data_IF_392500258665
#
_entry.id   IF_392500258665
#
_cell.length_a   1.000
_cell.length_b   1.000
_cell.length_c   1.000
_cell.angle_alpha   90.00
_cell.angle_beta   90.00
_cell.angle_gamma   90.00
#
_symmetry.space_group_name_H-M   'P 1'
#
loop_
_entity.id
_entity.type
_entity.pdbx_description
1 polymer ?
#
# COMPACT_ATOMS: atom_id res chain seq x y z
N UNK A 1 -7.14 8.95 19.92
CA UNK A 1 -6.70 8.19 18.73
C UNK A 1 -7.25 9.08 17.50
N UNK A 2 -6.57 9.25 16.50
CA UNK A 2 -7.22 9.96 15.09
C UNK A 2 -6.39 9.33 14.07
N UNK A 3 -7.36 8.84 13.16
CA UNK A 3 -7.03 8.60 11.64
C UNK A 3 -6.72 9.90 10.79
N UNK A 4 -5.70 9.90 9.95
CA UNK A 4 -5.22 11.36 8.90
C UNK A 4 -5.16 10.62 7.61
N UNK A 5 -5.88 11.55 6.75
CA UNK A 5 -5.11 11.54 5.74
C UNK A 5 -4.32 12.08 4.57
N UNK A 6 -3.40 11.78 3.74
CA UNK A 6 -2.39 12.80 3.63
C UNK A 6 -2.31 11.82 1.90
N UNK A 7 -1.72 12.89 0.91
CA UNK A 7 -1.72 13.06 -0.41
C UNK A 7 -0.54 12.18 0.00
N UNK A 8 0.20 11.17 -0.99
CA UNK A 8 1.32 10.37 -1.09
C UNK A 8 2.55 11.05 -1.65
N UNK A 9 2.20 12.49 -1.75
CA UNK A 9 3.30 13.51 -1.95
C UNK A 9 3.43 14.35 -0.52
N UNK A 10 2.80 13.61 0.18
CA UNK A 10 2.69 14.60 1.65
C UNK A 10 2.75 16.09 1.81
N UNK A 11 0.92 16.21 0.74
CA UNK A 11 0.47 17.60 1.16
C UNK A 11 -0.94 17.34 1.30
N UNK A 12 -1.84 18.18 1.68
CA UNK A 12 -3.35 18.36 1.84
C UNK A 12 -3.47 17.57 3.33
N UNK A 13 -2.67 17.00 4.01
CA UNK A 13 -2.98 16.36 5.39
C UNK A 13 -4.11 17.02 6.09
N UNK A 14 -4.96 16.42 6.45
CA UNK A 14 -6.52 16.61 6.97
C UNK A 14 -6.50 15.26 7.62
N UNK A 15 -7.18 15.41 9.07
CA UNK A 15 -7.83 14.73 10.35
C UNK A 15 -9.16 14.09 9.37
N UNK A 16 -9.18 12.55 9.29
CA UNK A 16 -10.23 12.18 8.89
C UNK A 16 -11.03 11.58 9.52
N UNK A 17 -11.26 10.73 10.83
CA UNK A 17 -11.99 10.90 12.01
C UNK A 17 -10.86 10.66 13.36
N UNK A 18 -11.82 11.70 14.17
CA UNK A 18 -10.96 11.95 15.46
C UNK A 18 -11.77 11.59 16.74
N UNK A 19 -13.48 11.25 16.57
CA UNK A 19 -13.94 10.82 17.59
C UNK A 19 -14.57 9.18 17.45
N UNK A 20 -15.16 8.54 18.63
CA UNK A 20 -15.18 7.13 18.84
C UNK A 20 -14.54 6.40 18.09
N UNK A 21 -13.17 6.75 18.06
CA UNK A 21 -11.96 5.56 17.70
C UNK A 21 -11.55 6.00 19.06
N UNK A 22 -11.33 4.25 19.58
CA UNK A 22 -10.70 3.83 21.09
C UNK A 22 -9.32 3.02 20.33
N UNK A 23 -8.59 2.70 19.48
CA UNK A 23 -7.78 1.90 19.12
C UNK A 23 -8.27 0.98 17.48
N UNK A 24 -6.79 1.71 16.74
CA UNK A 24 -7.48 1.29 15.22
C UNK A 24 -6.04 0.58 15.12
N UNK A 25 -6.49 -0.67 15.11
CA UNK A 25 -5.04 -1.97 15.25
C UNK A 25 -4.66 -1.69 13.26
N UNK A 26 -5.99 -2.13 12.29
CA UNK A 26 -5.38 -1.96 10.96
C UNK A 26 -6.48 -1.33 9.93
N UNK A 27 -5.85 -0.91 8.91
CA UNK A 27 -6.89 -0.23 7.43
C UNK A 27 -7.00 -0.89 6.66
N UNK A 28 -7.85 -0.84 6.04
CA UNK A 28 -8.06 -1.50 4.77
C UNK A 28 -9.05 -0.11 3.79
N UNK A 29 -8.41 0.18 2.59
CA UNK A 29 -9.52 1.23 1.83
C UNK A 29 -9.85 0.32 0.20
N UNK A 30 -10.89 0.83 0.16
CA UNK A 30 -11.53 0.08 -0.92
C UNK A 30 -13.17 0.82 -0.90
N UNK A 31 -13.11 1.46 -2.66
CA UNK A 31 -14.58 1.24 -3.63
C UNK A 31 -14.90 2.34 -2.93
N UNK A 32 -14.21 3.74 -2.48
CA UNK A 32 -15.14 5.14 -1.68
C UNK A 32 -15.06 4.67 -0.30
N UNK A 33 -14.44 3.86 0.43
CA UNK A 33 -15.24 4.31 1.89
C UNK A 33 -13.08 3.13 2.55
N UNK A 34 -12.77 4.02 3.73
CA UNK A 34 -11.92 2.80 4.80
C UNK A 34 -12.70 1.89 5.44
N UNK A 35 -12.06 1.31 5.99
CA UNK A 35 -12.81 0.03 6.57
C UNK A 35 -11.27 -0.12 7.87
N UNK A 36 -12.00 0.00 9.03
CA UNK A 36 -11.08 0.44 10.02
C UNK A 36 -11.64 -0.84 10.94
N UNK A 37 -10.73 -1.76 11.83
CA UNK A 37 -10.51 -2.30 13.00
C UNK A 37 -10.10 -1.94 14.48
N UNK A 38 -11.29 -1.54 14.82
CA UNK A 38 -11.06 -0.98 16.16
C UNK A 38 -11.51 -2.08 17.19
N UNK A 39 -10.50 -2.15 17.98
CA UNK A 39 -10.64 -2.99 19.45
C UNK A 39 -11.59 -3.13 20.14
N UNK A 40 -12.36 -1.76 20.23
CA UNK A 40 -13.85 -2.03 20.85
C UNK A 40 -14.71 -2.29 20.48
N UNK A 41 -15.14 -1.66 18.87
CA UNK A 41 -16.24 -1.77 18.30
C UNK A 41 -16.06 -2.88 16.93
N UNK A 42 -14.98 -3.54 16.52
CA UNK A 42 -15.08 -4.36 16.00
C UNK A 42 -14.55 -3.58 14.32
N UNK A 43 -15.12 -4.13 13.21
CA UNK A 43 -15.00 -3.90 11.89
C UNK A 43 -15.97 -2.93 11.77
N UNK A 44 -15.22 -1.68 11.74
CA UNK A 44 -16.19 -0.52 10.90
C UNK A 44 -15.60 0.00 9.41
N UNK A 45 -17.15 0.65 8.69
CA UNK A 45 -16.78 1.27 7.44
C UNK A 45 -16.81 2.34 7.62
N UNK A 46 -16.26 3.44 7.25
CA UNK A 46 -16.21 4.72 6.54
C UNK A 46 -15.91 5.52 5.38
N UNK A 47 -17.08 6.32 4.81
CA UNK A 47 -16.40 6.61 3.44
C UNK A 47 -15.58 7.73 3.55
N UNK A 48 -15.47 7.82 2.40
CA UNK A 48 -13.56 8.82 1.55
C UNK A 48 -14.08 10.13 2.37
N UNK A 49 -15.24 10.75 2.32
CA UNK A 49 -15.85 12.04 2.70
C UNK A 49 -15.92 11.82 4.47
N UNK A 50 -16.11 11.05 5.13
CA UNK A 50 -15.91 11.02 6.71
C UNK A 50 -17.50 10.54 7.06
N UNK A 51 -18.29 11.02 6.11
CA UNK A 51 -19.87 11.33 6.50
C UNK A 51 -21.01 10.37 7.33
N UNK A 52 -20.29 9.15 6.70
CA UNK A 52 -20.99 7.78 6.96
C UNK A 52 -20.05 6.87 7.78
N UNK A 53 -20.25 6.73 8.81
CA UNK A 53 -20.23 5.46 9.46
C UNK A 53 -20.69 4.49 10.09
N UNK A 54 -20.43 3.23 9.70
CA UNK A 54 -21.21 2.19 10.10
C UNK A 54 -20.62 0.93 11.21
N UNK A 55 -20.73 0.15 12.01
CA UNK A 55 -20.15 -1.24 12.25
C UNK A 55 -20.83 -2.14 11.82
N UNK A 56 -20.18 -2.75 10.78
CA UNK A 56 -20.62 -4.25 10.05
C UNK A 56 -20.24 -5.28 10.41
N UNK A 57 -19.37 -5.31 11.52
CA UNK A 57 -18.92 -6.99 12.08
C UNK A 57 -18.34 -6.44 13.76
N UNK A 58 -19.02 -6.91 15.01
CA UNK A 58 -18.90 -6.69 16.57
C UNK A 58 -16.90 -7.46 16.66
N UNK A 59 -16.61 -6.72 17.64
CA UNK A 59 -15.19 -7.18 17.83
C UNK A 59 -15.16 -8.16 18.32
N UNK A 60 -14.11 -9.19 17.28
CA UNK A 60 -14.50 -10.28 17.23
C UNK A 60 -12.43 -11.00 17.66
N UNK A 61 -12.11 -11.49 18.74
CA UNK A 61 -10.79 -11.53 19.28
C UNK A 61 -9.60 -12.01 18.22
N UNK A 62 -9.97 -12.94 17.71
CA UNK A 62 -9.71 -13.72 16.82
C UNK A 62 -9.04 -12.80 15.44
N UNK A 63 -10.09 -11.70 15.28
CA UNK A 63 -9.23 -10.82 13.82
C UNK A 63 -8.43 -9.66 14.60
N UNK A 64 -7.38 -10.24 13.99
CA UNK A 64 -6.15 -9.06 13.78
C UNK A 64 -5.70 -8.47 12.66
N UNK A 65 -6.23 -8.88 11.65
CA UNK A 65 -5.81 -7.84 10.26
C UNK A 65 -7.01 -7.62 9.37
N UNK A 66 -6.85 -6.82 8.71
CA UNK A 66 -7.83 -6.72 7.66
C UNK A 66 -6.95 -6.42 6.04
N UNK A 67 -7.43 -7.11 4.86
CA UNK A 67 -6.71 -6.42 3.53
C UNK A 67 -8.14 -6.00 2.91
N UNK A 68 -8.16 -5.31 1.96
CA UNK A 68 -9.25 -5.09 0.97
C UNK A 68 -8.26 -5.55 -0.21
N UNK A 69 -9.32 -6.47 -0.84
CA UNK A 69 -8.83 -7.09 -2.74
C UNK A 69 -9.35 -6.99 -3.74
N UNK A 70 -8.88 -5.67 -4.25
CA UNK A 70 -9.38 -5.23 -5.76
C UNK A 70 -8.59 -6.65 -6.74
N UNK A 71 -9.19 -7.18 -7.74
CA UNK A 71 -9.39 -8.13 -8.53
C UNK A 71 -9.27 -7.13 -10.07
N UNK A 72 -8.04 -6.53 -10.42
CA UNK A 72 -7.90 -6.17 -11.49
C UNK A 72 -8.19 -6.80 -12.86
N UNK A 73 -8.94 -6.32 -14.17
CA UNK A 73 -8.97 -7.47 -15.73
C UNK A 73 -7.31 -7.33 -16.23
N UNK A 74 -7.26 -8.24 -16.75
CA UNK A 74 -6.06 -8.22 -17.15
C UNK A 74 -5.16 -7.60 -17.83
N UNK A 75 -6.17 -6.40 -18.92
CA UNK A 75 -5.67 -5.65 -19.28
C UNK A 75 -4.81 -4.47 -18.41
N UNK A 76 -5.72 -4.51 -17.45
CA UNK A 76 -4.83 -2.97 -16.39
C UNK A 76 -4.04 -3.89 -15.98
N UNK A 77 -3.30 -5.08 -15.57
CA UNK A 77 -2.42 -5.59 -15.59
C UNK A 77 -1.22 -5.77 -16.22
N UNK A 78 -1.82 -5.92 -17.68
CA UNK A 78 -0.70 -5.78 -18.85
C UNK A 78 0.39 -4.73 -18.93
N UNK A 79 -0.30 -3.31 -18.43
CA UNK A 79 0.42 -2.17 -18.71
C UNK A 79 1.00 -1.92 -17.28
N UNK A 80 1.04 -2.57 -16.74
CA UNK A 80 2.47 -2.80 -15.69
C UNK A 80 3.83 -3.35 -16.24
N UNK A 81 4.66 -2.96 -16.15
CA UNK A 81 6.28 -3.17 -16.91
C UNK A 81 6.49 -4.70 -16.19
N UNK A 82 6.53 -4.45 -15.02
CA UNK A 82 7.24 -5.25 -13.92
C UNK A 82 6.63 -7.07 -14.41
N UNK A 83 5.62 -6.97 -14.75
CA UNK A 83 5.08 -8.24 -15.39
C UNK A 83 5.20 -9.18 -16.38
N UNK A 84 6.40 -8.35 -17.42
CA UNK A 84 7.16 -9.25 -18.02
C UNK A 84 8.15 -10.42 -17.70
N UNK A 85 7.98 -11.46 -18.20
CA UNK A 85 8.21 -12.92 -17.12
C UNK A 85 10.32 -12.61 -17.26
N UNK A 86 10.67 -12.01 -18.16
CA UNK A 86 12.20 -11.83 -18.99
C UNK A 86 12.75 -11.61 -17.72
N UNK A 87 12.19 -10.83 -16.73
CA UNK A 87 13.29 -10.18 -15.35
C UNK A 87 12.94 -10.55 -14.33
N UNK A 88 12.85 -12.29 -14.13
CA UNK A 88 12.88 -12.82 -12.76
C UNK A 88 14.46 -12.99 -12.56
N UNK A 89 15.36 -12.52 -11.53
CA UNK A 89 14.63 -12.76 -9.86
C UNK A 89 15.18 -11.01 -9.93
N UNK A 90 14.76 -9.61 -10.17
CA UNK A 90 14.75 -8.73 -10.28
C UNK A 90 13.97 -7.74 -8.96
N UNK A 91 13.71 -7.41 -8.31
CA UNK A 91 13.19 -6.40 -7.22
C UNK A 91 13.03 -5.04 -8.39
N UNK A 92 12.16 -4.67 -8.56
CA UNK A 92 11.49 -4.08 -9.48
C UNK A 92 11.05 -2.48 -8.48
N UNK A 93 11.46 -1.47 -8.61
CA UNK A 93 10.78 -0.24 -8.20
C UNK A 93 10.40 0.47 -9.60
N UNK A 94 8.78 0.64 -9.11
CA UNK A 94 8.50 1.90 -9.96
C UNK A 94 8.94 3.42 -9.67
N UNK A 95 9.76 3.62 -10.15
CA UNK A 95 10.27 5.61 -9.47
C UNK A 95 9.03 6.16 -9.99
N UNK A 96 8.41 6.64 -8.73
CA UNK A 96 7.12 7.79 -9.03
C UNK A 96 7.18 8.71 -9.96
N UNK A 97 6.15 9.42 -10.06
CA UNK A 97 6.02 10.30 -11.09
C UNK A 97 7.04 11.79 -11.26
N UNK A 98 8.28 11.55 -11.57
CA UNK A 98 9.26 12.24 -11.37
C UNK A 98 10.48 12.03 -12.68
N UNK A 99 10.24 12.42 -14.03
CA UNK A 99 10.90 12.83 -14.71
C UNK A 99 11.51 11.89 -15.70
N UNK A 100 11.47 10.41 -15.22
CA UNK A 100 11.79 9.23 -15.55
C UNK A 100 10.65 8.14 -16.30
N UNK A 101 10.53 7.96 -17.11
CA UNK A 101 9.44 7.29 -17.29
C UNK A 101 9.55 5.89 -17.49
N UNK A 102 10.91 5.77 -17.25
CA UNK A 102 12.03 4.38 -16.94
C UNK A 102 11.59 3.68 -15.64
N UNK A 103 11.27 1.87 -15.03
CA UNK A 103 11.38 1.69 -14.25
C UNK A 103 12.19 0.95 -14.20
N UNK A 104 13.57 0.79 -13.35
CA UNK A 104 15.08 0.39 -12.63
C UNK A 104 14.94 -0.56 -11.97
N UNK A 105 15.31 -1.62 -12.21
CA UNK A 105 16.10 -2.74 -10.99
C UNK A 105 16.78 -2.18 -9.84
N UNK A 106 16.01 -2.65 -9.15
CA UNK A 106 16.68 -2.36 -7.67
C UNK A 106 17.57 -3.87 -6.65
N UNK A 107 18.79 -3.79 -6.13
CA UNK A 107 19.17 -4.53 -5.40
C UNK A 107 18.85 -5.26 -3.93
N UNK A 108 18.78 -6.21 -3.05
CA UNK A 108 18.80 -6.03 -2.05
C UNK A 108 19.94 -5.49 -1.76
N UNK A 109 20.62 -5.03 0.10
CA UNK A 109 21.04 -4.33 0.28
C UNK A 109 22.87 -4.71 0.64
N UNK A 110 22.69 -6.10 0.37
CA UNK A 110 24.34 -6.73 0.31
C UNK A 110 24.68 -6.96 -1.36
N UNK A 111 23.86 -6.37 -1.84
CA UNK A 111 24.08 -6.69 -3.37
C UNK A 111 24.04 -5.06 -4.38
N UNK A 112 24.87 -5.11 -5.67
CA UNK A 112 24.97 -3.83 -6.11
C UNK A 112 24.63 -4.30 -7.76
N UNK A 113 23.78 -3.19 -8.48
CA UNK A 113 22.64 -3.44 -9.75
C UNK A 113 24.32 -3.31 -10.48
N UNK A 114 24.57 -4.11 -11.51
CA UNK A 114 25.71 -4.39 -12.31
C UNK A 114 25.31 -3.27 -13.42
N UNK A 115 26.31 -3.10 -14.33
CA UNK A 115 26.05 -2.05 -15.57
C UNK A 115 24.96 -2.23 -16.47
N UNK A 116 24.82 -3.57 -16.40
CA UNK A 116 23.76 -3.82 -17.26
C UNK A 116 22.21 -3.73 -17.04
N UNK A 117 22.34 -2.76 -15.68
CA UNK A 117 20.90 -2.64 -15.04
C UNK A 117 20.16 -3.13 -14.60
N UNK A 118 20.66 -4.55 -14.79
CA UNK A 118 19.52 -5.98 -14.54
C UNK A 118 20.38 -7.04 -13.98
N UNK A 119 21.51 -7.48 -13.83
CA UNK A 119 21.96 -8.12 -12.87
C UNK A 119 22.51 -7.83 -11.69
N UNK A 120 22.46 -8.27 -10.69
CA UNK A 120 23.24 -7.84 -9.39
C UNK A 120 24.79 -8.54 -9.48
N UNK A 121 25.77 -8.55 -8.49
CA UNK A 121 26.71 -8.84 -8.06
C UNK A 121 27.45 -8.58 -6.46
N UNK A 122 28.34 -9.17 -6.49
CA UNK A 122 28.49 -8.52 -4.62
C UNK A 122 29.62 -7.44 -4.83
N UNK A 123 29.61 -6.79 -3.87
CA UNK A 123 30.60 -5.58 -3.62
C UNK A 123 32.24 -6.41 -4.12
N UNK A 124 32.43 -5.20 -5.02
CA UNK A 124 34.11 -5.03 -5.47
C UNK A 124 34.73 -5.83 -3.97
N UNK A 125 35.89 -6.74 -3.78
CA UNK A 125 36.88 -6.82 -2.55
C UNK A 125 37.60 -5.13 -2.76
N UNK A 126 37.56 -4.65 -1.84
CA UNK A 126 38.96 -3.30 -1.87
C UNK A 126 39.87 -3.99 -1.74
#
# INVERSE_FOLDING_TARGET
>A
MRIEVIDINGKNQKTFVSMHITQVDNIAAYGGFLYCLDDKTGLETITVNGERRSVELQRLPQFTNISAVWTPDAKVLRNHMAQSPKLFPHLHSQRGVTRSTHDVCSCPKHLMLLEDKENYGIYPAR
#
